data_IF_580853760011
#
_entry.id   IF_580853760011
#
_cell.length_a   1.000
_cell.length_b   1.000
_cell.length_c   1.000
_cell.angle_alpha   90.00
_cell.angle_beta   90.00
_cell.angle_gamma   90.00
#
_symmetry.space_group_name_H-M   'P 1'
#
loop_
_entity.id
_entity.type
_entity.pdbx_description
1 polymer ?
#
# COMPACT_ATOMS: atom_id res chain seq x y z
N UNK A 1 -48.60 33.83 -21.57
CA UNK A 1 -47.32 33.86 -21.97
C UNK A 1 -45.91 33.64 -21.11
N UNK A 2 -45.18 32.80 -20.52
CA UNK A 2 -44.85 32.49 -19.38
C UNK A 2 -43.91 31.56 -20.46
N UNK A 3 -42.39 31.38 -20.45
CA UNK A 3 -40.94 30.49 -20.80
C UNK A 3 -40.63 29.45 -20.26
N UNK A 4 -41.01 28.38 -20.34
CA UNK A 4 -40.41 27.19 -19.34
C UNK A 4 -38.66 27.12 -20.11
N UNK A 5 -38.27 27.19 -18.73
CA UNK A 5 -36.37 27.55 -19.06
C UNK A 5 -36.16 25.95 -19.48
N UNK A 6 -35.16 25.85 -20.08
CA UNK A 6 -34.72 24.14 -21.23
C UNK A 6 -33.48 24.27 -19.18
N UNK A 7 -34.02 23.07 -18.96
CA UNK A 7 -32.80 22.23 -18.12
C UNK A 7 -31.74 21.58 -19.40
N UNK A 8 -30.09 22.39 -18.78
CA UNK A 8 -29.28 21.77 -19.82
C UNK A 8 -28.57 20.01 -19.14
N UNK A 9 -28.65 18.96 -20.18
CA UNK A 9 -28.48 18.06 -19.78
C UNK A 9 -26.56 17.85 -19.75
N UNK A 10 -25.52 17.99 -19.05
CA UNK A 10 -24.34 17.97 -19.36
C UNK A 10 -23.99 16.58 -19.60
N UNK A 11 -24.45 16.49 -21.22
CA UNK A 11 -23.68 15.14 -22.59
C UNK A 11 -22.36 15.75 -22.70
N UNK A 12 -21.47 15.23 -21.53
CA UNK A 12 -20.13 15.02 -21.68
C UNK A 12 -19.89 13.89 -22.34
N UNK A 13 -19.41 13.93 -24.04
CA UNK A 13 -19.39 12.45 -24.82
C UNK A 13 -18.41 11.52 -23.57
N UNK A 14 -17.83 10.42 -23.92
CA UNK A 14 -16.96 9.79 -22.99
C UNK A 14 -15.85 10.21 -23.87
N UNK A 15 -14.56 10.55 -23.04
CA UNK A 15 -13.43 11.24 -23.60
C UNK A 15 -12.94 9.84 -23.68
N UNK A 16 -12.58 9.45 -24.75
CA UNK A 16 -11.59 8.62 -25.43
C UNK A 16 -10.39 8.48 -24.28
N UNK A 17 -10.60 7.09 -23.95
CA UNK A 17 -8.58 6.55 -23.53
C UNK A 17 -7.65 6.76 -23.90
N UNK A 18 -6.42 7.81 -23.36
CA UNK A 18 -6.01 7.77 -23.82
C UNK A 18 -5.05 6.72 -23.69
N UNK A 19 -3.76 6.75 -24.83
CA UNK A 19 -3.04 5.48 -25.21
C UNK A 19 -2.01 4.34 -23.90
N UNK A 20 -1.82 5.71 -22.97
CA UNK A 20 -1.15 5.88 -21.70
C UNK A 20 -2.22 5.19 -20.67
N UNK A 21 -3.55 5.21 -20.68
CA UNK A 21 -4.44 4.96 -19.51
C UNK A 21 -4.94 3.18 -20.47
N UNK A 22 -5.13 3.51 -21.92
CA UNK A 22 -5.09 1.97 -22.39
C UNK A 22 -3.76 0.99 -21.73
N UNK A 23 -2.57 1.22 -21.99
CA UNK A 23 -1.31 0.52 -21.64
C UNK A 23 -1.09 0.35 -20.48
N UNK A 24 -1.85 1.38 -19.24
CA UNK A 24 -1.78 1.10 -18.01
C UNK A 24 -3.21 0.36 -17.36
N UNK A 25 -4.12 -0.40 -18.33
CA UNK A 25 -5.18 -0.95 -17.69
C UNK A 25 -4.62 -2.20 -18.20
N UNK A 26 -4.32 -2.27 -19.33
CA UNK A 26 -3.30 -3.86 -19.56
C UNK A 26 -2.18 -4.30 -18.50
N UNK A 27 -1.71 -3.44 -18.01
CA UNK A 27 -0.79 -3.57 -17.27
C UNK A 27 -1.37 -4.18 -15.38
N UNK A 28 -2.46 -3.13 -15.20
CA UNK A 28 -2.96 -3.46 -14.31
C UNK A 28 -3.88 -4.81 -14.22
N UNK A 29 -4.53 -5.34 -15.38
CA UNK A 29 -4.63 -6.54 -15.74
C UNK A 29 -3.48 -7.45 -15.30
N UNK A 30 -2.12 -7.43 -15.49
CA UNK A 30 -0.89 -8.31 -15.23
C UNK A 30 -1.04 -8.24 -13.52
N UNK A 31 -0.51 -6.99 -13.05
CA UNK A 31 -0.67 -7.03 -11.67
C UNK A 31 -1.32 -7.45 -11.07
N UNK A 32 -2.98 -7.72 -10.95
CA UNK A 32 -3.66 -8.27 -10.50
C UNK A 32 -3.33 -9.82 -10.30
N UNK A 33 -2.55 -10.06 -11.32
CA UNK A 33 -2.66 -11.49 -11.83
C UNK A 33 -1.51 -12.00 -11.49
N UNK A 34 -0.81 -11.28 -11.27
CA UNK A 34 0.63 -11.39 -10.62
C UNK A 34 0.68 -12.72 -9.23
N UNK A 35 1.52 -13.68 -9.62
CA UNK A 35 1.18 -14.56 -8.50
C UNK A 35 2.50 -14.40 -7.78
N UNK A 36 3.88 -13.66 -7.93
CA UNK A 36 4.72 -13.61 -7.21
C UNK A 36 4.98 -12.06 -6.64
N UNK A 37 5.49 -12.23 -5.88
CA UNK A 37 5.98 -10.80 -4.90
C UNK A 37 6.79 -9.70 -5.86
N UNK A 38 7.80 -10.54 -7.10
CA UNK A 38 8.70 -9.84 -8.28
C UNK A 38 7.77 -9.60 -8.91
N UNK A 39 6.91 -10.23 -9.92
CA UNK A 39 6.17 -9.56 -10.50
C UNK A 39 4.96 -8.85 -10.38
N UNK A 40 4.23 -8.61 -8.93
CA UNK A 40 3.30 -7.41 -8.78
C UNK A 40 4.17 -6.36 -8.31
N UNK A 41 5.42 -6.30 -7.75
CA UNK A 41 6.24 -5.18 -7.63
C UNK A 41 6.34 -4.34 -8.97
N UNK A 42 7.17 -5.34 -9.97
CA UNK A 42 7.54 -4.77 -11.05
C UNK A 42 6.81 -4.67 -11.81
N UNK A 43 5.32 -4.83 -12.01
CA UNK A 43 3.95 -4.59 -13.19
C UNK A 43 3.41 -3.19 -12.42
N UNK A 44 3.80 -3.48 -11.10
CA UNK A 44 3.19 -1.97 -10.42
C UNK A 44 3.96 -0.91 -10.84
N UNK A 45 5.12 -0.80 -10.35
CA UNK A 45 6.37 0.25 -10.84
C UNK A 45 6.12 0.40 -13.03
N UNK A 46 5.77 -0.55 -13.61
CA UNK A 46 5.90 -0.58 -15.12
C UNK A 46 4.23 0.64 -14.56
N UNK A 47 3.26 -0.07 -14.43
CA UNK A 47 2.56 1.19 -14.54
C UNK A 47 2.13 2.20 -13.70
N UNK A 48 2.73 2.65 -12.51
CA UNK A 48 3.40 4.09 -12.08
C UNK A 48 4.33 4.74 -13.23
N UNK A 49 5.14 4.33 -14.10
CA UNK A 49 6.29 4.88 -14.93
C UNK A 49 5.31 5.22 -16.26
N UNK A 50 4.26 4.62 -16.95
CA UNK A 50 3.55 4.91 -17.75
C UNK A 50 2.57 5.97 -17.16
N UNK A 51 1.75 5.59 -16.15
CA UNK A 51 1.58 6.84 -15.61
C UNK A 51 1.85 8.15 -14.74
N UNK A 52 2.76 8.08 -14.95
CA UNK A 52 3.82 9.03 -14.79
C UNK A 52 3.38 9.78 -13.14
N UNK A 53 3.30 8.53 -12.55
CA UNK A 53 3.68 8.54 -10.99
C UNK A 53 4.19 7.99 -9.81
N UNK A 54 4.46 8.44 -8.95
CA UNK A 54 5.56 8.32 -7.93
C UNK A 54 4.63 8.01 -6.34
N UNK A 55 4.84 6.83 -5.36
CA UNK A 55 4.53 6.74 -4.07
C UNK A 55 4.29 7.72 -3.54
N UNK A 56 3.07 8.25 -2.89
CA UNK A 56 3.42 9.61 -2.30
C UNK A 56 1.94 9.16 -1.30
N UNK A 57 1.70 10.22 -0.12
CA UNK A 57 0.61 9.98 0.82
C UNK A 57 -0.72 10.15 -0.05
N UNK A 58 -1.78 9.33 0.64
CA UNK A 58 -3.18 8.95 -0.11
C UNK A 58 -3.84 10.25 -1.02
N UNK A 59 -4.33 11.18 -0.09
CA UNK A 59 -5.03 12.49 -0.85
C UNK A 59 -4.01 13.20 -2.05
N UNK A 60 -2.74 12.56 -2.29
CA UNK A 60 -1.65 12.75 -3.22
C UNK A 60 -1.98 11.96 -4.45
N UNK A 61 -1.58 10.78 -3.91
CA UNK A 61 -1.61 9.36 -4.77
C UNK A 61 -3.05 8.65 -5.87
N UNK A 62 -3.42 8.51 -4.55
CA UNK A 62 -4.86 7.40 -5.19
C UNK A 62 -5.90 8.28 -5.51
N UNK A 63 -6.12 9.35 -5.77
CA UNK A 63 -7.22 10.03 -6.69
C UNK A 63 -6.63 10.52 -7.96
N UNK A 64 -5.15 10.50 -7.92
CA UNK A 64 -4.89 10.29 -9.59
C UNK A 64 -4.27 9.30 -10.05
N UNK A 65 -4.50 8.27 -9.49
CA UNK A 65 -4.12 6.64 -10.12
C UNK A 65 -5.38 6.38 -10.04
N UNK A 66 -6.80 6.54 -9.87
CA UNK A 66 -8.06 5.93 -10.00
C UNK A 66 -8.33 7.19 -11.34
N UNK A 67 -8.24 8.40 -11.51
CA UNK A 67 -8.43 8.99 -12.63
C UNK A 67 -7.70 8.59 -13.85
N UNK A 68 -6.47 8.39 -13.96
CA UNK A 68 -5.71 7.39 -14.85
C UNK A 68 -5.97 6.42 -15.20
N UNK A 69 -6.17 5.31 -14.41
CA UNK A 69 -6.45 4.30 -14.59
C UNK A 69 -8.14 3.94 -14.51
N UNK A 70 -9.21 4.41 -15.68
CA UNK A 70 -10.22 4.02 -15.78
C UNK A 70 -10.54 2.46 -16.49
N UNK A 71 -10.52 1.53 -15.72
CA UNK A 71 -10.68 0.34 -16.70
C UNK A 71 -12.46 -0.50 -15.76
N UNK A 72 -13.13 -0.88 -16.27
CA UNK A 72 -14.22 -1.15 -15.73
C UNK A 72 -13.71 -2.74 -14.63
N UNK A 73 -12.35 -3.57 -15.15
CA UNK A 73 -11.59 -4.33 -14.06
C UNK A 73 -11.43 -3.25 -12.83
N UNK A 74 -10.96 -2.49 -12.95
CA UNK A 74 -10.57 -2.14 -11.52
C UNK A 74 -11.84 -1.15 -10.76
N UNK A 75 -12.86 -0.54 -11.22
CA UNK A 75 -14.06 -0.02 -10.75
C UNK A 75 -14.42 -0.40 -9.44
N UNK A 76 -14.58 -2.47 -9.54
CA UNK A 76 -15.40 -2.88 -8.07
C UNK A 76 -14.63 -2.78 -6.95
N UNK A 77 -13.04 -2.72 -7.45
CA UNK A 77 -11.71 -2.57 -6.50
C UNK A 77 -11.59 -1.17 -5.73
N UNK A 78 -12.04 0.28 -6.90
CA UNK A 78 -12.18 1.10 -6.07
C UNK A 78 -13.30 1.56 -5.03
N UNK A 79 -14.56 0.92 -5.61
CA UNK A 79 -15.56 1.23 -4.80
C UNK A 79 -15.43 0.73 -3.74
N UNK A 80 -14.70 -0.58 -3.46
CA UNK A 80 -14.48 -0.95 -2.15
C UNK A 80 -13.40 -0.32 -0.95
N UNK A 81 -12.00 0.19 -1.94
CA UNK A 81 -11.09 1.14 -1.37
C UNK A 81 -11.52 2.91 -0.61
N UNK A 82 -12.29 2.90 -1.88
CA UNK A 82 -13.36 4.57 -1.08
C UNK A 82 -13.88 4.33 -0.07
N UNK A 83 -14.88 2.97 -0.12
CA UNK A 83 -15.53 2.94 1.34
C UNK A 83 -14.68 2.65 2.07
N UNK A 84 -13.91 2.21 2.22
CA UNK A 84 -12.68 1.84 3.31
C UNK A 84 -11.97 3.51 3.73
N UNK A 85 -11.18 4.27 3.02
CA UNK A 85 -10.87 5.60 3.13
C UNK A 85 -12.22 6.57 3.71
N UNK A 86 -13.07 6.38 3.00
CA UNK A 86 -14.27 7.24 4.00
C UNK A 86 -14.42 7.35 5.07
N UNK A 87 -14.10 6.20 5.81
CA UNK A 87 -14.48 5.98 7.22
C UNK A 87 -13.77 7.27 8.27
N UNK A 88 -14.50 7.35 9.06
CA UNK A 88 -14.11 8.61 9.80
C UNK A 88 -13.41 9.15 10.50
N UNK A 89 -12.67 7.90 11.15
CA UNK A 89 -11.27 7.65 11.81
C UNK A 89 -10.07 8.62 10.84
N UNK A 90 -10.24 8.35 9.66
CA UNK A 90 -9.09 8.40 8.86
C UNK A 90 -9.28 10.03 8.33
N UNK A 91 -10.44 10.73 8.85
CA UNK A 91 -10.50 12.18 8.23
C UNK A 91 -9.82 12.99 6.74
N UNK A 92 -10.70 12.06 5.88
CA UNK A 92 -10.52 12.05 4.55
C UNK A 92 -8.71 11.86 4.20
N UNK A 93 -7.82 11.01 4.86
CA UNK A 93 -6.66 10.78 4.62
C UNK A 93 -5.84 11.99 5.83
N UNK A 94 -6.18 12.84 6.60
CA UNK A 94 -5.32 13.89 7.29
C UNK A 94 -5.26 13.59 8.53
N UNK A 95 -5.96 12.34 8.95
CA UNK A 95 -5.72 12.27 10.33
C UNK A 95 -3.82 12.25 10.68
N UNK A 96 -3.09 11.71 10.22
CA UNK A 96 -1.55 11.71 10.07
C UNK A 96 -1.09 12.37 9.06
N UNK A 97 -1.42 14.14 8.47
CA UNK A 97 -0.97 14.72 7.35
C UNK A 97 0.30 14.96 7.85
N UNK A 98 1.37 15.09 6.95
CA UNK A 98 2.76 15.23 7.15
C UNK A 98 3.66 14.52 7.74
N UNK A 99 2.77 13.02 8.59
CA UNK A 99 3.51 12.48 9.44
C UNK A 99 4.29 11.60 8.53
N UNK A 100 5.38 10.82 8.52
CA UNK A 100 6.59 10.20 7.79
C UNK A 100 6.57 8.47 8.55
N UNK A 101 6.30 7.25 8.14
CA UNK A 101 6.21 6.24 8.74
C UNK A 101 7.07 5.12 8.15
N UNK A 102 8.19 4.67 8.83
CA UNK A 102 9.01 3.52 8.84
C UNK A 102 8.47 2.23 9.03
N UNK A 103 8.36 1.22 8.29
CA UNK A 103 7.79 -0.09 8.97
C UNK A 103 8.73 -1.00 8.66
N UNK A 104 9.18 -2.26 9.54
CA UNK A 104 10.42 -3.39 9.01
C UNK A 104 9.25 -4.43 9.02
N UNK A 105 9.72 -5.20 7.68
CA UNK A 105 8.80 -5.98 7.17
C UNK A 105 7.39 -6.02 6.41
N UNK A 106 7.79 -6.92 5.17
CA UNK A 106 6.32 -7.39 4.01
C UNK A 106 5.61 -8.39 4.63
N UNK A 107 5.65 -8.92 6.01
CA UNK A 107 4.56 -9.54 6.31
C UNK A 107 3.58 -8.91 6.23
N UNK A 108 2.46 -10.38 6.23
CA UNK A 108 0.82 -9.76 6.82
C UNK A 108 0.73 -8.51 7.69
N UNK A 109 1.21 -8.65 8.76
CA UNK A 109 1.07 -7.39 9.69
C UNK A 109 1.55 -6.43 9.22
N UNK A 110 2.94 -6.24 8.74
CA UNK A 110 3.24 -4.82 8.57
C UNK A 110 3.03 -4.24 7.23
N UNK A 111 2.48 -5.28 6.14
CA UNK A 111 1.35 -4.58 4.65
C UNK A 111 0.24 -4.73 5.76
N UNK A 112 -0.47 -4.58 6.66
CA UNK A 112 -1.82 -4.57 6.74
C UNK A 112 -2.18 -3.26 7.77
N UNK A 113 -0.55 -3.17 8.65
CA UNK A 113 -0.45 -1.74 9.34
C UNK A 113 -0.24 -0.69 8.12
N UNK A 114 0.43 -0.63 7.36
CA UNK A 114 0.90 -0.12 6.53
C UNK A 114 0.07 0.78 5.87
N UNK A 115 -1.07 -0.50 5.03
CA UNK A 115 -2.48 0.30 4.63
C UNK A 115 -3.01 1.04 5.58
N UNK A 116 -3.52 1.19 6.97
CA UNK A 116 -3.97 1.69 8.06
C UNK A 116 -3.27 3.72 7.93
N UNK A 117 -1.66 2.71 8.16
CA UNK A 117 -1.16 4.65 7.97
C UNK A 117 -1.02 5.07 7.08
N UNK A 118 -1.29 4.59 5.78
CA UNK A 118 -1.60 4.89 4.59
C UNK A 118 -2.80 5.53 3.93
N UNK A 119 -4.42 4.96 4.90
CA UNK A 119 -5.52 5.49 5.26
C UNK A 119 -5.56 6.28 5.94
N UNK A 120 -4.80 6.48 6.79
CA UNK A 120 -4.47 7.94 8.19
C UNK A 120 -4.12 9.26 7.53
N UNK A 121 -3.21 9.40 5.99
CA UNK A 121 -2.57 10.33 5.16
C UNK A 121 -1.24 10.28 5.35
N UNK A 122 -0.64 9.41 6.54
CA UNK A 122 0.95 9.37 6.32
C UNK A 122 1.76 9.34 4.75
N UNK A 123 2.74 9.76 5.03
CA UNK A 123 3.37 9.00 4.23
C UNK A 123 4.43 7.76 4.71
N UNK A 124 4.21 6.61 3.89
CA UNK A 124 4.71 4.91 4.38
C UNK A 124 5.51 4.51 3.51
N UNK A 125 6.64 4.15 4.28
CA UNK A 125 7.92 3.14 3.50
C UNK A 125 7.71 1.77 3.97
N UNK A 126 7.97 0.70 3.34
CA UNK A 126 8.14 -0.26 4.31
C UNK A 126 9.28 -0.89 3.48
N UNK A 127 10.26 -1.55 4.50
CA UNK A 127 11.56 -2.22 3.73
C UNK A 127 11.18 -4.19 4.48
N UNK A 128 11.34 -4.18 3.18
CA UNK A 128 11.45 -5.97 3.36
C UNK A 128 12.86 -6.80 2.64
N UNK A 129 13.27 -7.23 3.43
CA UNK A 129 14.52 -7.96 3.52
C UNK A 129 14.83 -8.68 2.17
N UNK A 130 13.47 -9.25 1.98
CA UNK A 130 13.53 -10.76 1.34
C UNK A 130 12.87 -9.96 -0.50
N UNK A 131 13.34 -10.98 -1.52
CA UNK A 131 12.79 -10.36 -2.59
C UNK A 131 12.08 -11.35 -3.03
N UNK A 132 11.30 -12.39 -2.12
CA UNK A 132 10.17 -12.90 -2.29
C UNK A 132 9.07 -13.25 -0.91
N UNK A 133 7.88 -13.97 -1.83
CA UNK A 133 6.54 -14.76 -0.77
C UNK A 133 6.81 -16.27 -0.84
N UNK A 134 7.57 -16.77 -0.10
CA UNK A 134 7.56 -18.31 -0.32
C UNK A 134 7.16 -19.13 0.70
N UNK A 135 6.40 -18.68 1.99
CA UNK A 135 5.48 -19.09 3.03
C UNK A 135 4.40 -19.79 2.12
N UNK A 136 4.93 -21.23 2.56
CA UNK A 136 3.37 -22.14 1.87
C UNK A 136 2.30 -22.32 3.56
N UNK A 137 2.59 -22.53 4.40
CA UNK A 137 1.82 -22.33 5.64
C UNK A 137 0.41 -21.50 5.16
N UNK A 138 -0.20 -22.52 5.91
CA UNK A 138 -1.96 -21.81 6.01
C UNK A 138 -2.12 -21.40 7.04
N UNK A 139 -2.54 -20.18 7.51
CA UNK A 139 -3.35 -19.41 8.67
C UNK A 139 -4.74 -19.52 8.49
N UNK A 140 -5.47 -19.90 10.23
CA UNK A 140 -6.66 -20.00 9.74
C UNK A 140 -6.88 -18.10 10.48
N UNK A 141 -8.38 -18.05 9.84
CA UNK A 141 -8.62 -16.30 9.64
C UNK A 141 -10.14 -16.40 10.39
N UNK A 142 -10.09 -15.97 11.51
CA UNK A 142 -11.07 -15.33 12.42
C UNK A 142 -12.20 -14.65 11.23
N UNK A 143 -13.83 -14.85 11.65
CA UNK A 143 -14.69 -13.97 10.89
C UNK A 143 -14.48 -12.72 10.16
N UNK A 144 -14.00 -11.50 11.45
CA UNK A 144 -13.81 -10.00 11.10
C UNK A 144 -11.97 -9.91 10.06
N UNK A 145 -11.45 -10.84 10.25
CA UNK A 145 -10.20 -11.18 9.38
C UNK A 145 -10.79 -11.05 7.83
N UNK A 146 -11.64 -12.08 7.72
CA UNK A 146 -12.15 -12.45 6.63
C UNK A 146 -13.08 -11.09 5.89
N UNK A 147 -14.23 -10.81 6.97
CA UNK A 147 -14.62 -9.63 6.54
C UNK A 147 -13.74 -8.37 5.99
N UNK A 148 -12.26 -7.82 6.88
CA UNK A 148 -11.10 -6.83 6.75
C UNK A 148 -11.39 -7.39 5.20
N UNK A 149 -10.42 -8.12 4.83
CA UNK A 149 -9.58 -8.89 3.32
C UNK A 149 -10.65 -8.69 2.53
N UNK A 150 -11.98 -9.42 3.03
CA UNK A 150 -13.26 -8.60 1.46
C UNK A 150 -13.01 -7.43 1.37
N UNK A 151 -13.50 -6.43 2.33
CA UNK A 151 -13.46 -5.37 2.20
C UNK A 151 -12.72 -4.92 1.40
N UNK A 152 -11.06 -4.98 1.58
CA UNK A 152 -10.13 -4.66 0.75
C UNK A 152 -9.50 -5.35 -0.18
N UNK A 153 -10.86 -6.11 -0.64
CA UNK A 153 -11.12 -6.62 -2.34
C UNK A 153 -10.35 -7.66 -2.30
N UNK A 154 -10.08 -8.51 -1.23
CA UNK A 154 -8.94 -9.71 -1.48
C UNK A 154 -9.82 -10.68 -2.89
N UNK A 155 -10.34 -10.77 -3.13
CA UNK A 155 -11.73 -12.10 -4.21
C UNK A 155 -10.97 -11.07 -5.30
N UNK A 156 -10.36 -9.93 -5.39
CA UNK A 156 -10.00 -9.46 -6.74
C UNK A 156 -8.76 -9.93 -6.98
N UNK A 157 -7.84 -9.99 -5.95
CA UNK A 157 -6.48 -10.77 -6.32
C UNK A 157 -6.43 -12.04 -6.14
N UNK A 158 -7.00 -12.56 -5.44
CA UNK A 158 -7.41 -14.18 -5.48
C UNK A 158 -9.08 -14.80 -5.54
N UNK A 159 -9.13 -15.06 -6.50
CA UNK A 159 -10.94 -15.51 -6.55
C UNK A 159 -11.49 -16.16 -5.90
N UNK A 160 -10.02 -17.27 -5.33
CA UNK A 160 -10.62 -18.82 -4.56
C UNK A 160 -10.32 -18.00 -2.87
N UNK A 161 -10.65 -16.67 -2.66
CA UNK A 161 -10.40 -16.42 -1.09
C UNK A 161 -11.99 -16.47 -0.21
N UNK A 162 -11.61 -17.47 0.22
CA UNK A 162 -12.70 -17.93 1.27
C UNK A 162 -14.11 -17.79 0.67
N UNK A 163 -13.90 -19.04 -0.44
CA UNK A 163 -15.37 -19.90 -1.12
C UNK A 163 -15.46 -20.65 -0.63
N UNK A 164 -16.92 -20.61 -0.43
CA UNK A 164 -18.08 -21.40 0.58
C UNK A 164 -17.41 -21.27 1.85
N UNK A 165 -17.38 -22.64 2.25
CA UNK A 165 -16.62 -22.40 3.77
C UNK A 165 -15.42 -22.34 4.49
N UNK A 166 -14.54 -22.00 3.40
CA UNK A 166 -13.30 -21.81 3.55
C UNK A 166 -12.77 -20.33 4.61
N UNK A 167 -11.70 -21.06 5.32
CA UNK A 167 -11.75 -19.76 6.69
C UNK A 167 -10.35 -19.60 6.70
N UNK A 168 -9.34 -20.03 5.57
CA UNK A 168 -8.25 -20.15 5.69
C UNK A 168 -7.08 -19.86 4.63
N UNK A 169 -5.83 -18.93 4.60
CA UNK A 169 -4.79 -18.53 3.51
C UNK A 169 -3.63 -19.36 3.77
N UNK A 170 -2.81 -18.91 2.83
CA UNK A 170 -1.40 -19.30 2.56
C UNK A 170 -1.11 -17.94 2.85
N UNK A 171 -0.16 -17.94 4.00
CA UNK A 171 0.69 -17.19 4.02
C UNK A 171 1.08 -16.00 2.88
N UNK A 172 2.24 -16.79 1.92
CA UNK A 172 2.32 -16.14 0.67
C UNK A 172 0.97 -15.18 0.00
N UNK A 173 0.03 -16.04 -0.39
CA UNK A 173 -1.67 -15.22 -0.70
C UNK A 173 -1.79 -14.10 -0.29
N UNK A 174 -1.57 -14.28 1.34
CA UNK A 174 -2.22 -13.04 2.21
C UNK A 174 -1.23 -12.09 2.38
N UNK A 175 0.32 -12.16 2.29
CA UNK A 175 1.61 -11.20 1.77
C UNK A 175 0.81 -10.32 0.34
N UNK A 176 0.32 -11.40 -0.57
CA UNK A 176 0.51 -10.55 -2.31
C UNK A 176 -0.87 -9.90 -2.07
N UNK A 177 -2.07 -10.43 -1.16
CA UNK A 177 -3.22 -9.79 -1.65
C UNK A 177 -2.80 -7.78 -0.83
N UNK A 178 -2.20 -8.40 0.26
CA UNK A 178 -1.75 -7.50 1.20
C UNK A 178 -0.73 -5.82 0.58
N UNK A 179 0.04 -6.94 0.01
CA UNK A 179 1.23 -6.18 -0.88
C UNK A 179 0.77 -5.58 -2.40
N UNK A 180 -0.24 -5.93 -2.61
CA UNK A 180 -1.15 -5.20 -3.74
C UNK A 180 -2.21 -3.87 -3.43
N UNK A 181 -2.83 -4.00 -2.60
CA UNK A 181 -3.60 -3.26 -1.63
C UNK A 181 -2.63 -2.52 -1.24
N UNK A 182 -1.71 -2.11 -0.76
CA UNK A 182 -0.76 -1.36 -0.10
C UNK A 182 -0.12 -0.36 -1.16
N UNK A 183 0.42 -1.06 -2.19
CA UNK A 183 0.92 -0.47 -3.14
C UNK A 183 -0.24 0.29 -4.19
N UNK A 184 -1.43 -0.18 -4.47
CA UNK A 184 -2.17 0.80 -4.84
C UNK A 184 -2.78 2.12 -3.65
N UNK A 185 -2.85 2.32 -2.76
CA UNK A 185 -2.62 3.06 -1.73
C UNK A 185 -1.57 4.21 -1.93
N UNK A 186 -0.77 3.72 -2.64
CA UNK A 186 0.49 5.07 -2.29
C UNK A 186 1.56 4.43 -1.43
N UNK A 187 1.42 3.25 -0.75
CA UNK A 187 2.79 2.54 0.23
C UNK A 187 3.90 2.27 -0.69
N UNK A 188 4.98 2.73 -0.28
CA UNK A 188 6.54 2.93 -0.77
C UNK A 188 7.18 1.64 -0.19
N UNK A 189 7.27 0.78 -1.06
CA UNK A 189 7.81 -0.56 -0.69
C UNK A 189 9.64 -1.12 -1.05
N UNK A 190 10.33 -1.27 -0.66
CA UNK A 190 11.62 -1.72 -0.74
C UNK A 190 12.32 -3.11 -0.36
N UNK A 191 12.59 -3.80 -1.27
CA UNK A 191 12.79 -5.24 -1.31
C UNK A 191 14.29 -5.41 -1.19
N UNK A 192 14.47 -6.41 -1.05
CA UNK A 192 16.45 -6.67 -0.33
C UNK A 192 17.30 -5.10 0.71
N UNK A 193 16.02 -5.08 1.17
CA UNK A 193 16.65 -3.83 2.14
C UNK A 193 16.86 -4.45 3.27
N UNK A 194 17.34 -4.39 4.26
CA UNK A 194 17.67 -4.84 5.64
C UNK A 194 17.65 -3.59 6.67
N UNK A 195 16.78 -4.04 7.21
CA UNK A 195 16.85 -2.99 8.40
C UNK A 195 18.14 -2.95 9.78
N UNK A 196 19.32 -2.47 9.71
CA UNK A 196 19.91 -3.14 10.73
C UNK A 196 20.12 -2.38 11.90
N UNK A 197 19.50 -1.10 12.34
CA UNK A 197 19.85 0.02 13.26
C UNK A 197 19.16 1.34 13.06
N UNK A 198 18.72 1.72 14.35
CA UNK A 198 18.03 3.51 14.51
C UNK A 198 19.11 4.05 14.53
N UNK A 199 19.26 5.28 13.60
CA UNK A 199 20.07 6.33 13.54
C UNK A 199 19.26 7.97 14.12
N UNK A 200 20.27 8.35 15.16
CA UNK A 200 19.46 9.31 16.14
C UNK A 200 19.91 10.59 15.18
N UNK A 201 18.95 11.65 15.26
CA UNK A 201 19.48 12.82 14.57
C UNK A 201 20.94 13.41 15.73
N UNK A 202 21.81 13.60 14.63
CA UNK A 202 23.04 14.34 14.97
C UNK A 202 23.03 15.65 16.28
N UNK A 203 23.88 15.58 17.38
CA UNK A 203 23.59 16.72 18.25
C UNK A 203 23.91 18.09 17.42
N UNK A 204 24.78 18.18 16.49
CA UNK A 204 24.66 19.06 16.30
C UNK A 204 23.70 19.78 15.02
N UNK A 205 22.63 20.23 14.75
CA UNK A 205 21.81 21.13 13.97
C UNK A 205 22.39 22.56 13.60
N UNK A 206 23.15 23.25 13.88
CA UNK A 206 23.46 24.13 13.26
C UNK A 206 22.98 24.89 12.00
N UNK A 207 23.77 23.73 11.28
CA UNK A 207 23.51 24.16 9.71
C UNK A 207 22.42 23.38 9.34
N UNK A 208 21.87 22.09 9.51
CA UNK A 208 20.86 21.29 8.94
C UNK A 208 19.89 20.41 10.12
N UNK A 209 18.97 21.13 9.95
CA UNK A 209 17.84 19.81 10.95
C UNK A 209 17.60 18.90 10.37
N UNK A 210 18.31 17.27 10.76
CA UNK A 210 18.34 15.87 10.05
C UNK A 210 17.44 14.98 11.32
N UNK A 211 16.55 14.53 10.62
CA UNK A 211 15.39 13.76 11.98
C UNK A 211 16.15 12.34 11.82
N UNK A 212 15.59 11.24 12.61
CA UNK A 212 15.29 10.21 13.16
C UNK A 212 15.39 9.17 11.34
N UNK A 213 16.90 8.42 11.19
CA UNK A 213 16.83 7.70 9.97
C UNK A 213 16.96 6.22 10.00
N UNK A 214 17.40 5.42 9.33
CA UNK A 214 17.25 3.94 9.25
C UNK A 214 18.63 3.67 8.99
N UNK A 215 19.46 3.11 9.54
CA UNK A 215 20.64 2.59 9.17
C UNK A 215 20.07 0.92 8.39
N UNK A 216 20.58 0.69 6.48
CA UNK A 216 20.13 -0.16 5.92
C UNK A 216 21.38 -0.35 5.36
N UNK A 217 20.88 -1.58 4.69
CA UNK A 217 21.53 -3.12 4.00
C UNK A 217 21.13 -2.70 2.29
N UNK A 218 21.03 -2.86 1.27
CA UNK A 218 22.61 -2.42 1.17
C UNK A 218 22.93 -0.72 1.75
N UNK A 219 24.16 -0.10 2.19
CA UNK A 219 24.07 1.36 2.82
C UNK A 219 23.82 2.40 1.95
N UNK A 220 24.07 2.20 0.24
CA UNK A 220 23.93 2.77 -0.60
C UNK A 220 22.50 3.67 -0.85
N UNK A 221 21.52 2.68 -0.31
CA UNK A 221 19.95 1.69 -0.53
C UNK A 221 19.32 3.81 -0.60
N UNK A 222 18.34 4.20 -1.21
CA UNK A 222 17.80 5.96 -1.27
C UNK A 222 16.94 5.80 0.17
N UNK A 223 16.72 4.16 0.76
CA UNK A 223 15.59 4.51 2.36
C UNK A 223 16.86 4.40 3.03
N UNK A 224 18.41 4.54 3.10
CA UNK A 224 19.06 5.48 4.44
C UNK A 224 18.99 6.85 4.60
N UNK A 225 18.25 7.22 3.20
CA UNK A 225 17.99 9.34 3.71
C UNK A 225 16.36 9.19 3.86
N UNK A 226 15.91 8.19 4.21
CA UNK A 226 14.62 8.63 4.55
C UNK A 226 14.49 8.88 5.93
N UNK A 227 13.86 10.27 6.41
CA UNK A 227 13.63 10.44 7.78
C UNK A 227 12.33 10.16 8.05
N UNK A 228 12.08 9.63 9.47
CA UNK A 228 10.52 9.23 9.79
C UNK A 228 10.21 9.77 11.31
N UNK A 229 9.16 9.59 11.82
CA UNK A 229 8.77 10.62 12.76
C UNK A 229 8.36 8.78 13.93
N UNK A 230 7.56 7.96 13.28
CA UNK A 230 7.21 6.86 13.65
C UNK A 230 7.74 5.21 12.71
N UNK A 231 8.26 4.45 13.55
CA UNK A 231 8.76 3.10 13.38
C UNK A 231 7.99 1.94 13.98
N UNK A 232 7.90 1.24 13.22
CA UNK A 232 6.97 -0.17 13.30
C UNK A 232 7.94 -1.11 13.18
N UNK A 233 7.58 -2.50 13.61
CA UNK A 233 8.57 -3.27 13.86
C UNK A 233 7.48 -4.44 13.95
N UNK A 234 8.05 -4.72 12.02
CA UNK A 234 6.77 -5.54 12.32
C UNK A 234 7.25 -7.18 11.10
N UNK A 235 8.68 -7.25 11.62
CA UNK A 235 9.60 -7.94 10.85
C UNK A 235 9.62 -9.29 11.85
N UNK A 236 8.77 -10.04 12.54
CA UNK A 236 8.09 -11.39 13.39
C UNK A 236 9.50 -11.30 14.72
N UNK A 237 8.99 -12.23 14.99
CA UNK A 237 9.95 -13.62 16.51
C UNK A 237 11.07 -13.08 16.70
N UNK A 238 11.65 -13.18 15.37
CA UNK A 238 13.09 -12.98 15.72
C UNK A 238 13.90 -11.73 15.80
N UNK A 239 13.56 -10.46 15.82
CA UNK A 239 13.92 -9.48 15.72
C UNK A 239 12.69 -8.60 16.82
N UNK A 240 13.54 -7.93 17.87
CA UNK A 240 13.31 -6.68 18.17
C UNK A 240 13.74 -5.01 18.53
N UNK A 241 13.03 -4.10 18.41
CA UNK A 241 14.08 -3.47 17.91
C UNK A 241 14.41 -2.87 19.60
N UNK A 242 15.80 -2.15 19.30
CA UNK A 242 16.56 -1.84 20.95
C UNK A 242 15.38 -1.21 21.83
N UNK A 243 15.60 -1.44 23.04
CA UNK A 243 14.82 -0.95 24.13
C UNK A 243 13.43 -1.74 24.52
N UNK A 244 12.93 -2.23 23.58
CA UNK A 244 12.00 -3.21 24.10
C UNK A 244 12.38 -4.80 24.71
N UNK A 245 12.33 -5.03 25.90
CA UNK A 245 12.30 -6.50 26.09
C UNK A 245 10.94 -7.33 26.12
N UNK A 246 11.90 -8.50 25.52
CA UNK A 246 11.12 -9.55 25.65
C UNK A 246 10.85 -10.51 26.95
N UNK A 247 9.52 -11.13 26.99
CA UNK A 247 8.88 -11.94 27.82
C UNK A 247 8.61 -13.68 27.35
N UNK A 248 9.51 -14.42 28.16
CA UNK A 248 9.33 -15.71 27.28
C UNK A 248 8.35 -16.23 28.32
N UNK A 249 7.50 -17.00 27.82
CA UNK A 249 6.00 -17.62 28.23
C UNK A 249 5.90 -18.98 28.14
#
# INVERSE_FOLDING_TARGET
MAMRGARGTPTGLPQAMSPESALASDIFDQFVSAGTFKTALSTYRQMCDVLQLSPAPLPVFYPRLKVKLRSWRAASLWAKLDKRAAHKCYNRGKACAGMRVLIIGGGPCGLRTAIEAQLLGAKVVVLEKRDRFSRNNVLHLWPFVIHDLRSLGAKKFFGKFCAGSIDHISIRQLQLILLKVALLLGVEVHENVTFKDLLEPPEDQSMEKIGWRAQVLPADHPASQYEFDVLIGADGKRNTLKGFNRREF
#
